data_IF_074832491666
#
_entry.id   IF_074832491666
#
_cell.length_a   1.000
_cell.length_b   1.000
_cell.length_c   1.000
_cell.angle_alpha   90.00
_cell.angle_beta   90.00
_cell.angle_gamma   90.00
#
_symmetry.space_group_name_H-M   'P 1'
#
loop_
_entity.id
_entity.type
_entity.pdbx_description
1 polymer ?
#
# COMPACT_ATOMS: atom_id res chain seq x y z
N UNK A 1 -19.50 4.03 24.20
CA UNK A 1 -19.65 4.35 22.65
C UNK A 1 -18.73 2.96 21.88
N UNK A 2 -18.72 3.04 20.50
CA UNK A 2 -18.18 1.47 19.72
C UNK A 2 -17.13 1.74 19.15
N UNK A 3 -16.53 2.87 19.15
CA UNK A 3 -15.51 3.36 18.54
C UNK A 3 -14.47 4.49 19.22
N UNK A 4 -13.39 4.61 19.53
CA UNK A 4 -12.50 5.25 20.29
C UNK A 4 -11.97 6.81 18.99
N UNK A 5 -12.52 6.74 17.87
CA UNK A 5 -11.65 7.47 16.75
C UNK A 5 -12.84 7.86 15.82
N UNK A 6 -13.18 8.85 15.31
CA UNK A 6 -13.73 8.85 13.72
C UNK A 6 -12.72 9.82 12.93
N UNK A 7 -12.89 9.28 11.74
CA UNK A 7 -11.55 9.25 10.72
C UNK A 7 -12.60 10.39 9.08
N UNK A 8 -12.19 11.23 9.10
CA UNK A 8 -13.12 11.91 8.10
C UNK A 8 -12.74 12.03 6.67
N UNK A 9 -13.17 11.24 5.68
CA UNK A 9 -12.33 10.80 4.33
C UNK A 9 -12.19 9.93 4.25
N UNK A 10 -12.28 9.22 3.16
CA UNK A 10 -11.86 7.90 2.74
C UNK A 10 -10.65 7.56 1.66
N UNK A 11 -9.70 8.88 1.76
CA UNK A 11 -8.72 9.00 1.09
C UNK A 11 -7.84 8.02 1.69
N UNK A 12 -6.54 8.23 0.98
CA UNK A 12 -5.36 7.14 0.98
C UNK A 12 -4.41 7.80 2.77
N UNK A 13 -4.93 8.68 2.86
CA UNK A 13 -4.49 9.72 4.33
C UNK A 13 -5.16 8.97 5.21
N UNK A 14 -6.90 9.07 5.32
CA UNK A 14 -7.64 8.47 6.02
C UNK A 14 -7.68 6.80 6.19
N UNK A 15 -7.11 6.45 5.28
CA UNK A 15 -7.00 5.03 5.08
C UNK A 15 -5.62 4.62 6.07
N UNK A 16 -4.99 5.27 5.78
CA UNK A 16 -3.50 4.65 6.52
C UNK A 16 -3.14 5.82 7.84
N UNK A 17 -3.86 6.99 8.22
CA UNK A 17 -4.21 7.34 9.48
C UNK A 17 -4.84 6.00 10.20
N UNK A 18 -6.10 4.76 9.57
CA UNK A 18 -7.08 4.05 10.23
C UNK A 18 -6.42 3.02 10.58
N UNK A 19 -5.04 2.62 9.81
CA UNK A 19 -4.22 1.61 10.09
C UNK A 19 -3.29 1.97 11.37
N UNK A 20 -2.86 2.81 11.03
CA UNK A 20 -1.69 3.49 12.16
C UNK A 20 -2.57 3.17 13.83
N UNK A 21 -3.48 3.98 13.68
CA UNK A 21 -4.15 3.66 15.05
C UNK A 21 -4.90 2.38 15.43
N UNK A 22 -5.25 1.23 14.36
CA UNK A 22 -5.47 0.11 14.72
C UNK A 22 -4.56 -0.70 14.89
N UNK A 23 -2.96 -0.73 14.59
CA UNK A 23 -1.67 -1.14 15.22
C UNK A 23 -1.46 -0.47 16.96
N UNK A 24 -2.01 0.49 16.73
CA UNK A 24 -1.95 1.35 18.47
C UNK A 24 -3.30 0.25 19.19
N UNK A 25 -4.38 -0.47 19.00
CA UNK A 25 -4.98 -1.44 19.68
C UNK A 25 -6.70 -0.05 19.63
N UNK A 26 -6.66 1.37 18.65
CA UNK A 26 -7.92 2.13 18.73
C UNK A 26 -9.34 1.22 17.98
N UNK A 27 -10.00 1.25 18.25
CA UNK A 27 -11.12 1.03 17.26
C UNK A 27 -11.39 2.19 16.51
N UNK A 28 -11.38 2.39 14.81
CA UNK A 28 -11.64 3.23 14.28
C UNK A 28 -13.16 3.21 13.41
N UNK A 29 -13.47 4.28 13.00
CA UNK A 29 -14.75 4.15 12.65
C UNK A 29 -14.00 5.70 11.33
N UNK A 30 -14.08 5.08 9.87
CA UNK A 30 -13.86 6.13 8.55
C UNK A 30 -15.49 6.12 8.39
N UNK A 31 -15.97 7.65 7.80
CA UNK A 31 -16.86 8.68 7.53
C UNK A 31 -16.38 9.22 5.76
N UNK A 32 -17.26 8.86 5.52
CA UNK A 32 -16.93 9.15 3.60
C UNK A 32 -18.39 9.58 2.62
N UNK A 33 -18.33 10.65 2.23
CA UNK A 33 -19.35 11.07 1.49
C UNK A 33 -19.26 10.68 0.35
N UNK A 34 -19.72 9.53 -0.53
CA UNK A 34 -19.86 8.96 -1.82
C UNK A 34 -18.72 8.10 -1.53
N UNK A 35 -18.14 7.70 -3.42
CA UNK A 35 -17.14 7.08 -3.76
C UNK A 35 -15.42 7.60 -2.79
N UNK A 36 -14.60 6.72 -2.52
CA UNK A 36 -13.71 6.97 -1.91
C UNK A 36 -12.83 6.87 -2.95
N UNK A 37 -11.45 7.72 -2.58
CA UNK A 37 -10.47 7.94 -3.49
C UNK A 37 -9.79 7.21 -4.36
N UNK A 38 -9.88 5.51 -3.24
CA UNK A 38 -9.51 4.55 -4.09
C UNK A 38 -10.54 4.12 -5.26
N UNK A 39 -11.69 4.47 -5.38
CA UNK A 39 -12.79 4.31 -6.56
C UNK A 39 -12.16 4.82 -7.83
N UNK A 40 -11.76 5.49 -7.47
CA UNK A 40 -10.83 6.26 -8.87
C UNK A 40 -9.64 6.16 -9.09
N UNK A 41 -9.05 5.69 -8.00
CA UNK A 41 -7.68 5.15 -8.52
C UNK A 41 -7.37 3.73 -9.02
N UNK A 42 -7.66 3.86 -10.27
CA UNK A 42 -7.50 2.60 -11.15
C UNK A 42 -6.03 2.32 -11.25
N UNK A 43 -4.94 2.75 -10.62
CA UNK A 43 -3.47 2.86 -10.80
C UNK A 43 -2.59 3.84 -9.88
N UNK A 44 -3.02 2.91 -8.81
CA UNK A 44 -2.20 3.00 -7.40
C UNK A 44 -0.60 2.35 -7.87
N UNK A 45 0.19 3.40 -8.65
CA UNK A 45 1.73 2.93 -8.47
C UNK A 45 2.08 2.32 -7.10
N UNK A 46 2.40 1.08 -6.85
CA UNK A 46 3.73 0.96 -5.58
C UNK A 46 4.70 0.87 -6.28
N UNK A 47 5.57 1.71 -5.49
CA UNK A 47 7.28 2.03 -5.50
C UNK A 47 7.47 0.86 -4.83
N UNK A 48 9.05 -0.27 -5.70
CA UNK A 48 9.51 -1.13 -4.70
C UNK A 48 10.25 -0.47 -4.08
N UNK A 49 9.60 -0.22 -2.44
CA UNK A 49 10.84 0.22 -1.26
C UNK A 49 11.62 -0.42 -0.59
N UNK A 50 10.97 -2.02 -0.31
CA UNK A 50 11.11 -2.99 0.73
C UNK A 50 10.91 -4.55 -0.70
N UNK A 51 11.96 -5.21 -0.11
CA UNK A 51 12.34 -6.61 -0.76
C UNK A 51 11.24 -7.44 0.19
N UNK A 52 11.22 -8.77 -0.22
CA UNK A 52 10.17 -9.37 0.68
C UNK A 52 10.80 -10.33 2.05
N UNK A 53 11.96 -9.48 2.38
CA UNK A 53 12.73 -9.73 3.30
C UNK A 53 13.00 -8.62 4.42
N UNK A 54 12.13 -7.25 4.56
CA UNK A 54 12.16 -6.29 4.49
C UNK A 54 13.22 -5.47 4.57
N UNK A 55 14.33 -5.84 4.03
CA UNK A 55 15.11 -5.02 3.22
C UNK A 55 15.11 -3.65 2.44
N UNK A 56 15.60 -2.74 2.27
CA UNK A 56 15.34 -1.59 1.81
C UNK A 56 15.81 -1.71 0.41
N UNK A 57 15.37 -0.93 -0.72
CA UNK A 57 15.65 -0.59 -1.61
C UNK A 57 16.82 0.54 -2.01
N UNK A 58 17.73 0.46 -1.99
CA UNK A 58 18.41 1.48 -1.91
C UNK A 58 19.19 1.47 -3.68
N UNK A 59 19.16 0.47 -4.42
CA UNK A 59 19.20 0.22 -6.11
C UNK A 59 18.37 -0.23 -6.47
N UNK A 60 16.76 0.49 -7.19
CA UNK A 60 16.28 0.06 -7.73
C UNK A 60 16.48 -0.99 -8.93
N UNK A 61 17.55 -0.39 -10.04
CA UNK A 61 17.54 -1.62 -11.20
C UNK A 61 18.44 -3.33 -10.49
N UNK A 62 18.91 -3.09 -9.47
CA UNK A 62 19.71 -4.21 -8.95
C UNK A 62 18.41 -5.40 -8.42
N UNK A 63 17.91 -4.43 -7.31
CA UNK A 63 16.83 -4.90 -6.13
C UNK A 63 16.26 -5.77 -7.25
N UNK A 64 15.62 -5.04 -8.35
CA UNK A 64 14.59 -5.61 -9.25
C UNK A 64 15.04 -6.63 -10.02
N UNK A 65 15.67 -6.52 -10.48
CA UNK A 65 16.65 -7.40 -11.06
C UNK A 65 16.73 -9.00 -10.18
N UNK A 66 17.45 -8.69 -9.00
CA UNK A 66 17.44 -9.69 -8.04
C UNK A 66 16.40 -10.28 -7.84
N UNK A 67 15.19 -9.65 -7.38
CA UNK A 67 13.65 -10.26 -7.18
C UNK A 67 13.27 -11.12 -8.33
N UNK A 68 13.17 -10.24 -9.22
CA UNK A 68 12.31 -11.23 -10.78
C UNK A 68 12.93 -12.51 -11.09
N UNK A 69 14.48 -12.66 -10.47
CA UNK A 69 15.66 -13.89 -10.71
C UNK A 69 15.14 -14.88 -9.57
N UNK A 70 14.92 -13.86 -8.19
CA UNK A 70 14.13 -15.19 -7.00
C UNK A 70 12.56 -15.56 -7.06
N UNK A 71 11.68 -14.76 -7.11
CA UNK A 71 10.51 -14.65 -7.61
C UNK A 71 9.75 -14.48 -8.39
N UNK A 72 10.13 -15.29 -9.88
CA UNK A 72 9.31 -14.88 -11.36
C UNK A 72 7.79 -14.46 -11.48
N UNK A 73 6.79 -15.12 -10.54
CA UNK A 73 5.81 -14.96 -9.99
C UNK A 73 5.22 -13.92 -8.97
N UNK A 74 6.52 -12.60 -8.86
CA UNK A 74 6.15 -11.59 -8.03
C UNK A 74 5.44 -10.75 -9.01
N UNK A 75 4.19 -9.84 -8.46
CA UNK A 75 3.76 -8.81 -9.03
C UNK A 75 4.86 -7.79 -9.74
N UNK A 76 5.94 -7.36 -8.89
CA UNK A 76 7.23 -6.65 -10.03
C UNK A 76 8.07 -7.41 -10.93
N UNK A 77 7.86 -8.43 -10.89
CA UNK A 77 8.44 -9.45 -12.26
C UNK A 77 7.51 -9.43 -13.47
N UNK A 78 6.58 -9.81 -13.37
CA UNK A 78 5.48 -9.89 -14.49
C UNK A 78 4.83 -8.47 -15.16
N UNK A 79 5.39 -7.62 -13.96
CA UNK A 79 4.87 -6.58 -14.43
C UNK A 79 5.92 -5.59 -15.40
N UNK A 80 6.10 -5.12 -16.45
CA UNK A 80 6.95 -4.99 -17.86
C UNK A 80 7.77 -6.43 -18.26
N UNK A 81 7.35 -7.68 -18.30
CA UNK A 81 7.34 -8.49 -19.19
C UNK A 81 6.84 -8.82 -20.57
N UNK A 82 7.77 -7.45 -21.50
CA UNK A 82 7.60 -7.20 -22.62
C UNK A 82 6.24 -6.17 -23.07
N UNK A 83 6.67 -5.11 -23.46
CA UNK A 83 6.13 -4.14 -24.46
C UNK A 83 7.12 -3.99 -25.07
#
# INVERSE_FOLDING_TARGET
MNFDVAIIGGGLAGLTCGIALQQQGKHCVIINNGQAAMDFASGSFDLLSRLPDGSAVENLKENLTALCTALPAHPYSLLGENK
#
